data_IF_882026212513
#
_entry.id   IF_882026212513
#
_cell.length_a   1.000
_cell.length_b   1.000
_cell.length_c   1.000
_cell.angle_alpha   90.00
_cell.angle_beta   90.00
_cell.angle_gamma   90.00
#
_symmetry.space_group_name_H-M   'P 1'
#
loop_
_entity.id
_entity.type
_entity.pdbx_description
1 polymer ?
#
# COMPACT_ATOMS: atom_id res chain seq x y z
N UNK A 1 2.31 -10.17 15.98
CA UNK A 1 1.66 -9.42 15.38
C UNK A 1 0.63 -9.34 14.48
N UNK A 2 -0.50 -8.71 14.49
CA UNK A 2 -1.84 -8.96 14.29
C UNK A 2 -1.35 -8.85 12.63
N UNK A 3 -2.71 -9.45 11.76
CA UNK A 3 -2.38 -9.31 10.13
C UNK A 3 -3.71 -9.83 10.27
N UNK A 4 -3.78 -8.44 9.30
CA UNK A 4 -5.52 -8.39 8.72
C UNK A 4 -5.41 -8.40 7.23
N UNK A 5 -5.97 -8.68 6.53
CA UNK A 5 -6.36 -8.51 5.12
C UNK A 5 -7.58 -8.22 4.36
N UNK A 6 -8.06 -7.17 3.86
CA UNK A 6 -8.84 -6.25 3.59
C UNK A 6 -9.80 -6.80 2.09
N UNK A 7 -10.79 -7.96 2.13
CA UNK A 7 -11.61 -8.12 0.71
C UNK A 7 -12.61 -8.62 0.92
N UNK A 8 -13.67 -8.03 -0.35
CA UNK A 8 -14.67 -7.95 -0.67
C UNK A 8 -15.51 -9.15 -0.27
N UNK A 9 -16.85 -9.04 -0.19
CA UNK A 9 -17.59 -10.58 0.29
C UNK A 9 -17.64 -11.09 -1.24
N UNK A 10 -17.94 -10.35 -1.94
CA UNK A 10 -18.18 -10.72 -3.74
C UNK A 10 -17.34 -11.31 -4.58
N UNK A 11 -15.72 -11.14 -4.12
CA UNK A 11 -14.67 -11.42 -4.47
C UNK A 11 -14.11 -12.80 -4.14
N UNK A 12 -14.78 -13.71 -3.87
CA UNK A 12 -13.95 -14.77 -3.14
C UNK A 12 -12.64 -15.35 -3.67
N UNK A 13 -12.44 -15.21 -4.96
CA UNK A 13 -11.30 -15.97 -5.44
C UNK A 13 -10.09 -14.81 -5.04
N UNK A 14 -10.07 -13.88 -4.63
CA UNK A 14 -9.37 -13.06 -4.01
C UNK A 14 -8.61 -12.79 -2.34
N UNK A 15 -10.13 -13.13 -1.68
CA UNK A 15 -9.47 -14.14 -0.32
C UNK A 15 -9.17 -15.12 -0.56
N UNK A 16 -9.68 -16.02 -1.61
CA UNK A 16 -8.55 -17.38 -1.28
C UNK A 16 -7.06 -17.35 -1.98
N UNK A 17 -6.58 -16.54 -2.94
CA UNK A 17 -5.19 -15.69 -2.84
C UNK A 17 -4.52 -15.83 -1.64
N UNK A 18 -5.02 -14.49 -0.93
CA UNK A 18 -4.37 -14.12 0.30
C UNK A 18 -4.35 -15.00 0.93
N UNK A 19 -5.54 -15.96 1.23
CA UNK A 19 -5.13 -17.36 2.12
C UNK A 19 -3.63 -18.09 1.83
N UNK A 20 -4.17 -18.54 0.94
CA UNK A 20 -2.69 -19.40 -0.07
C UNK A 20 -1.30 -18.37 0.53
N UNK A 21 -1.57 -16.92 -0.25
CA UNK A 21 -0.13 -16.25 0.22
C UNK A 21 0.74 -16.58 1.61
N UNK A 22 -0.74 -15.74 2.56
CA UNK A 22 -0.40 -15.94 3.89
C UNK A 22 0.09 -17.26 4.28
N UNK A 23 -0.57 -18.87 3.88
CA UNK A 23 -0.24 -19.82 4.33
C UNK A 23 1.39 -20.48 3.50
N UNK A 24 1.62 -19.75 2.76
CA UNK A 24 2.97 -19.97 1.49
C UNK A 24 4.07 -19.58 2.74
N UNK A 25 3.83 -18.32 3.53
CA UNK A 25 5.19 -17.61 4.17
C UNK A 25 4.59 -18.07 5.91
N UNK A 26 3.64 -18.91 6.16
CA UNK A 26 3.49 -19.43 7.53
C UNK A 26 3.22 -18.17 8.40
N UNK A 27 2.26 -17.26 8.05
CA UNK A 27 1.88 -16.01 8.50
C UNK A 27 0.24 -16.41 8.32
N UNK A 28 -0.33 -16.16 9.49
CA UNK A 28 -1.75 -15.97 10.18
C UNK A 28 -2.34 -14.44 9.91
N UNK A 29 -3.71 -14.51 9.02
CA UNK A 29 -3.98 -13.07 9.24
C UNK A 29 -5.53 -13.40 9.31
N UNK A 30 -6.42 -12.63 9.91
CA UNK A 30 -7.68 -12.52 10.42
C UNK A 30 -8.03 -11.71 8.61
N UNK A 31 -9.04 -12.24 8.11
CA UNK A 31 -10.12 -11.37 6.61
C UNK A 31 -10.62 -10.37 7.78
N UNK A 32 -10.82 -9.25 7.00
CA UNK A 32 -11.62 -8.33 7.41
C UNK A 32 -12.14 -7.58 5.75
N UNK A 33 -14.00 -7.45 6.23
CA UNK A 33 -14.86 -7.74 5.19
C UNK A 33 -14.73 -5.82 4.94
N UNK A 34 -14.71 -6.04 3.15
CA UNK A 34 -14.01 -4.67 2.98
C UNK A 34 -15.35 -3.95 2.70
N UNK A 35 -15.45 -2.02 2.89
CA UNK A 35 -16.53 -1.51 2.24
C UNK A 35 -16.91 -1.70 1.04
N UNK A 36 -17.76 -2.13 0.31
CA UNK A 36 -18.29 -2.32 -0.60
C UNK A 36 -18.96 -1.12 -1.48
N UNK A 37 -17.90 -0.40 -2.51
CA UNK A 37 -18.35 1.20 -2.79
C UNK A 37 -19.44 1.12 -3.46
N UNK A 38 -20.07 -0.06 -4.08
CA UNK A 38 -21.48 -0.28 -4.97
C UNK A 38 -22.55 -0.01 -4.30
N UNK A 39 -22.38 -0.55 -2.70
CA UNK A 39 -23.55 -0.21 -1.43
C UNK A 39 -22.92 0.83 -0.68
N UNK A 40 -21.64 1.56 -0.94
CA UNK A 40 -21.94 2.81 -0.04
C UNK A 40 -22.82 3.26 1.04
N UNK A 41 -23.96 3.64 0.25
CA UNK A 41 -25.16 4.06 1.23
C UNK A 41 -25.64 2.94 1.94
N UNK A 42 -25.50 2.19 2.29
CA UNK A 42 -25.45 1.06 3.09
C UNK A 42 -24.88 1.36 4.22
N UNK A 43 -23.92 1.90 4.26
CA UNK A 43 -22.83 1.95 5.42
C UNK A 43 -22.80 3.32 6.67
N UNK A 44 -23.15 2.94 7.61
CA UNK A 44 -22.87 4.06 8.52
C UNK A 44 -21.37 4.54 8.75
N UNK A 45 -21.26 5.36 9.57
CA UNK A 45 -19.92 6.45 9.69
C UNK A 45 -19.23 7.06 8.54
N UNK A 46 -19.66 6.86 7.40
CA UNK A 46 -18.98 6.99 6.10
C UNK A 46 -18.56 8.58 6.19
N UNK A 47 -16.78 8.69 6.58
CA UNK A 47 -16.62 10.16 6.11
C UNK A 47 -16.08 11.22 5.47
N UNK A 48 -16.82 10.34 4.08
CA UNK A 48 -16.07 11.36 3.09
C UNK A 48 -16.63 12.17 3.13
N UNK A 49 -16.58 13.34 2.66
CA UNK A 49 -16.98 14.61 2.27
C UNK A 49 -16.27 15.04 1.14
N UNK A 50 -17.01 15.73 0.21
CA UNK A 50 -16.28 16.10 -1.03
C UNK A 50 -15.36 17.70 -0.80
N UNK A 51 -14.47 17.72 -0.80
CA UNK A 51 -13.68 19.26 -0.92
C UNK A 51 -13.37 19.40 0.50
N UNK A 52 -13.17 17.94 1.28
CA UNK A 52 -12.79 18.13 2.56
C UNK A 52 -11.06 17.33 2.78
N UNK A 53 -10.02 17.45 1.66
CA UNK A 53 -9.02 17.32 1.80
C UNK A 53 -8.16 17.77 0.47
N UNK A 54 -6.97 17.38 0.39
CA UNK A 54 -6.54 17.81 -0.80
C UNK A 54 -6.70 17.68 -2.16
N UNK A 55 -7.86 16.73 -2.52
CA UNK A 55 -8.47 15.86 -3.47
C UNK A 55 -9.50 16.65 -3.76
N UNK A 56 -9.97 16.54 -5.10
CA UNK A 56 -12.22 16.92 -5.70
C UNK A 56 -12.10 15.59 -5.73
N UNK A 57 -11.49 15.30 -6.84
CA UNK A 57 -12.37 13.97 -7.79
C UNK A 57 -11.81 12.38 -7.35
N UNK A 58 -12.39 11.94 -6.30
CA UNK A 58 -12.25 10.77 -6.28
C UNK A 58 -13.43 9.90 -6.81
N UNK A 59 -12.95 8.61 -6.95
CA UNK A 59 -13.98 7.77 -7.14
C UNK A 59 -14.42 6.56 -6.23
N UNK A 60 -15.99 6.43 -6.45
CA UNK A 60 -16.20 5.41 -5.92
C UNK A 60 -15.46 4.30 -4.85
N UNK A 61 -15.19 3.40 -5.98
CA UNK A 61 -14.35 2.66 -5.38
C UNK A 61 -13.20 2.88 -4.45
N UNK A 62 -12.68 4.10 -4.45
CA UNK A 62 -11.37 4.71 -3.57
C UNK A 62 -11.75 5.52 -2.39
N UNK A 63 -13.22 5.56 -1.72
CA UNK A 63 -14.12 5.74 -0.58
C UNK A 63 -14.53 4.41 -0.37
N UNK A 64 -14.85 3.72 -0.61
CA UNK A 64 -14.60 2.12 -0.03
C UNK A 64 -13.33 2.02 0.02
N UNK A 65 -12.58 1.92 -0.63
CA UNK A 65 -10.94 1.22 0.45
C UNK A 65 -10.77 2.51 1.21
N UNK A 66 -10.43 3.61 0.99
CA UNK A 66 -10.65 4.84 2.90
C UNK A 66 -11.20 3.78 3.47
N UNK A 67 -12.28 3.86 3.27
CA UNK A 67 -13.35 3.39 4.58
C UNK A 67 -13.14 2.32 5.04
N UNK A 68 -12.55 1.05 4.27
CA UNK A 68 -12.15 -0.03 4.96
C UNK A 68 -11.01 0.45 5.64
N UNK A 69 -9.84 0.35 5.55
CA UNK A 69 -8.91 0.75 6.08
C UNK A 69 -9.02 1.99 7.51
N UNK A 70 -10.11 2.87 7.68
CA UNK A 70 -10.29 2.96 8.40
C UNK A 70 -11.01 2.19 9.57
N UNK A 71 -12.21 1.41 8.95
CA UNK A 71 -12.23 0.06 9.86
C UNK A 71 -11.66 -0.64 10.61
N UNK A 72 -10.42 -0.46 9.92
CA UNK A 72 -9.53 -1.55 10.20
C UNK A 72 -8.86 -0.71 11.47
N UNK A 73 -8.64 0.48 11.69
CA UNK A 73 -8.12 1.19 12.23
C UNK A 73 -8.73 1.49 13.67
N UNK A 74 -10.32 1.34 13.37
CA UNK A 74 -11.58 1.30 14.44
C UNK A 74 -10.68 -0.08 15.01
N UNK A 75 -11.39 -1.23 14.47
CA UNK A 75 -10.81 -2.74 15.19
C UNK A 75 -9.49 -2.74 15.69
N UNK A 76 -8.76 -2.12 15.30
CA UNK A 76 -7.21 -2.50 16.18
C UNK A 76 -7.80 -1.77 17.47
N UNK A 77 -8.18 -0.72 17.30
CA UNK A 77 -8.19 0.02 18.85
C UNK A 77 -9.12 -0.39 19.71
N UNK A 78 -10.41 -1.26 19.07
CA UNK A 78 -11.48 -2.19 19.68
C UNK A 78 -11.31 -3.17 20.19
N UNK A 79 -9.95 -3.97 19.63
CA UNK A 79 -9.60 -4.80 19.94
C UNK A 79 -7.93 -4.75 20.98
N UNK A 80 -7.76 -3.80 21.25
CA UNK A 80 -6.65 -3.20 22.07
C UNK A 80 -5.04 -3.49 21.40
N UNK A 81 -4.97 -3.53 20.37
CA UNK A 81 -3.74 -3.95 19.53
C UNK A 81 -2.80 -2.79 19.13
N UNK A 82 -1.50 -3.01 20.02
CA UNK A 82 -0.31 -1.84 19.79
C UNK A 82 -0.09 -2.00 18.45
N UNK A 83 0.03 -2.70 17.63
CA UNK A 83 0.50 -2.49 16.30
C UNK A 83 -0.42 -4.10 15.34
N UNK A 84 -0.47 -3.28 14.21
CA UNK A 84 -1.16 -4.07 13.14
C UNK A 84 -0.57 -4.53 11.61
N UNK A 85 -0.11 -5.80 10.85
CA UNK A 85 -0.23 -5.15 9.70
C UNK A 85 -1.20 -5.31 8.93
N UNK A 86 -1.42 -4.80 7.81
CA UNK A 86 -2.58 -4.53 7.14
C UNK A 86 -2.23 -4.95 5.67
N UNK A 87 -3.00 -5.20 4.90
CA UNK A 87 -2.39 -6.05 3.25
C UNK A 87 -4.07 -5.78 3.05
N UNK A 88 -4.05 -5.32 1.03
CA UNK A 88 -4.98 -5.65 0.66
C UNK A 88 -5.08 -7.24 -0.10
N UNK A 89 -6.46 -7.01 -0.88
CA UNK A 89 -6.46 -8.78 -1.52
C UNK A 89 -5.88 -9.22 -2.49
N UNK A 90 -4.86 -8.15 -3.16
CA UNK A 90 -4.04 -8.56 -4.25
C UNK A 90 -2.64 -8.49 -4.11
N UNK A 91 -2.54 -9.20 -3.00
CA UNK A 91 -0.64 -9.17 -2.41
C UNK A 91 -0.57 -10.43 -2.89
N UNK A 92 1.10 -10.15 -3.07
CA UNK A 92 2.28 -11.48 -3.71
C UNK A 92 3.36 -10.70 -2.26
N UNK A 93 3.95 -11.99 -1.63
CA UNK A 93 4.79 -11.87 -0.16
C UNK A 93 5.86 -12.46 -0.67
N UNK A 94 7.00 -11.88 -0.64
CA UNK A 94 8.23 -12.75 -0.55
C UNK A 94 8.64 -13.35 1.24
N UNK A 95 9.54 -14.39 0.78
CA UNK A 95 9.79 -14.86 2.37
C UNK A 95 9.95 -14.11 3.50
N UNK A 96 10.48 -13.29 3.43
CA UNK A 96 11.58 -12.29 3.93
C UNK A 96 10.14 -11.48 5.10
N UNK A 97 9.31 -11.36 4.19
CA UNK A 97 7.92 -10.65 5.50
C UNK A 97 7.89 -10.83 6.55
N UNK A 98 8.15 -12.20 6.72
CA UNK A 98 7.89 -12.64 8.18
C UNK A 98 9.50 -12.45 9.15
N UNK A 99 10.21 -12.27 8.61
CA UNK A 99 11.79 -11.88 9.23
C UNK A 99 11.61 -10.44 9.85
N UNK A 100 10.69 -9.63 8.84
CA UNK A 100 10.39 -7.96 8.99
C UNK A 100 9.48 -7.96 10.09
N UNK A 101 8.28 -8.64 9.78
CA UNK A 101 6.98 -8.46 10.67
C UNK A 101 7.46 -8.70 11.85
N UNK A 102 8.12 -9.90 12.12
CA UNK A 102 8.41 -9.97 13.60
C UNK A 102 9.49 -9.14 14.33
N UNK A 103 10.85 -8.69 13.20
CA UNK A 103 11.14 -7.76 14.10
C UNK A 103 10.70 -6.03 14.24
N UNK A 104 9.71 -6.03 13.44
CA UNK A 104 8.68 -4.72 13.47
C UNK A 104 8.45 -4.54 15.01
N UNK A 105 7.79 -5.66 15.29
CA UNK A 105 6.69 -6.39 16.57
C UNK A 105 7.75 -5.88 17.66
N UNK A 106 8.76 -6.51 17.93
CA UNK A 106 10.04 -6.37 19.14
C UNK A 106 10.54 -5.22 18.89
N UNK A 107 10.98 -4.30 17.69
CA UNK A 107 10.91 -2.99 17.92
C UNK A 107 10.37 -1.99 18.71
N UNK A 108 10.78 -1.68 19.79
CA UNK A 108 10.12 0.07 20.03
C UNK A 108 9.88 0.62 19.23
N UNK A 109 8.20 1.53 19.11
CA UNK A 109 8.02 1.90 17.90
C UNK A 109 8.92 2.83 17.94
N UNK A 110 9.51 3.60 16.71
CA UNK A 110 10.40 4.67 16.45
C UNK A 110 9.25 5.14 15.12
N UNK A 111 8.97 4.91 14.82
CA UNK A 111 7.70 5.04 13.81
C UNK A 111 6.31 5.01 14.18
N UNK A 112 5.59 5.55 12.45
CA UNK A 112 3.95 5.83 13.38
C UNK A 112 3.43 4.60 11.99
N UNK A 113 4.14 4.47 10.92
CA UNK A 113 3.65 3.54 9.48
C UNK A 113 5.04 3.38 9.30
N UNK A 114 5.01 1.89 9.11
CA UNK A 114 6.24 1.60 7.72
C UNK A 114 5.26 0.47 6.61
N UNK A 115 5.74 0.78 5.20
CA UNK A 115 5.25 0.82 3.71
C UNK A 115 6.19 -0.81 3.89
N UNK A 116 5.48 -1.80 3.30
CA UNK A 116 6.08 -2.94 3.15
C UNK A 116 5.94 -3.81 1.57
N UNK A 117 5.46 -2.56 0.58
CA UNK A 117 5.19 -3.34 -0.64
C UNK A 117 5.55 -1.28 -1.30
N UNK A 118 5.43 -1.56 -2.75
CA UNK A 118 5.94 -0.24 -3.41
C UNK A 118 4.98 -0.75 -4.78
N UNK A 119 5.06 0.53 -5.54
CA UNK A 119 4.18 0.75 -7.09
C UNK A 119 5.56 0.46 -8.07
N UNK A 120 6.74 0.83 -7.48
CA UNK A 120 8.34 0.90 -8.15
C UNK A 120 8.26 2.03 -8.82
N UNK A 121 7.67 3.10 -8.63
CA UNK A 121 7.81 4.76 -8.98
C UNK A 121 9.17 5.46 -8.43
N UNK A 122 9.75 5.96 -8.86
CA UNK A 122 10.87 6.50 -8.19
C UNK A 122 9.92 8.08 -7.53
N UNK A 123 10.62 7.31 -5.48
CA UNK A 123 9.95 8.37 -4.60
C UNK A 123 11.30 9.02 -4.26
N UNK A 124 11.03 10.32 -3.93
CA UNK A 124 12.33 10.55 -2.70
C UNK A 124 11.91 10.35 -1.24
N UNK A 125 13.10 9.88 -0.87
CA UNK A 125 13.45 8.84 0.01
C UNK A 125 14.41 9.39 1.09
N UNK A 126 14.31 9.69 2.63
CA UNK A 126 15.82 10.23 3.42
C UNK A 126 16.68 9.32 3.40
N UNK A 127 18.16 9.22 4.11
CA UNK A 127 19.01 8.82 4.09
C UNK A 127 18.25 7.44 5.18
N UNK A 128 18.42 5.92 5.76
CA UNK A 128 18.49 5.50 6.51
C UNK A 128 18.23 5.94 7.79
N UNK A 129 17.25 6.20 8.74
CA UNK A 129 16.77 6.99 9.69
C UNK A 129 16.74 6.18 10.96
N UNK A 130 16.58 4.50 10.78
CA UNK A 130 16.41 3.57 11.44
C UNK A 130 16.90 2.17 10.70
N UNK A 131 17.11 1.44 11.31
CA UNK A 131 17.43 -0.08 10.88
C UNK A 131 17.13 -1.25 11.57
N UNK A 132 16.42 -1.69 11.11
CA UNK A 132 15.00 -2.87 11.92
C UNK A 132 15.75 -4.74 11.55
N UNK A 133 16.78 -4.86 11.91
CA UNK A 133 17.62 -6.14 11.37
C UNK A 133 18.51 -5.54 10.24
N UNK A 134 18.19 -6.09 9.39
CA UNK A 134 18.91 -5.89 7.87
C UNK A 134 18.02 -4.98 6.58
N UNK A 135 16.66 -4.55 7.44
CA UNK A 135 16.15 -3.47 6.48
C UNK A 135 16.27 -1.80 7.21
N UNK A 136 16.77 -1.13 6.12
CA UNK A 136 17.17 -0.06 6.22
C UNK A 136 15.30 0.76 6.56
N UNK A 137 15.20 1.60 7.20
CA UNK A 137 14.32 2.58 6.87
C UNK A 137 14.14 3.96 6.95
N UNK A 138 13.77 4.09 5.36
CA UNK A 138 13.53 5.40 5.26
C UNK A 138 12.81 6.13 5.08
N UNK A 139 12.23 7.38 5.36
CA UNK A 139 11.71 8.51 5.87
C UNK A 139 11.21 8.78 4.37
N UNK A 140 9.41 8.87 3.89
CA UNK A 140 8.92 8.98 2.96
C UNK A 140 8.58 10.13 2.89
N UNK A 141 9.20 11.31 1.47
CA UNK A 141 9.25 12.81 1.75
C UNK A 141 8.36 12.97 0.48
N UNK A 142 7.16 12.56 -0.13
CA UNK A 142 6.48 12.96 -1.12
C UNK A 142 5.12 11.95 -0.80
N UNK A 143 4.37 12.36 -1.78
CA UNK A 143 3.05 11.54 -2.19
C UNK A 143 3.72 10.32 -2.22
N UNK A 144 2.92 9.11 -1.97
CA UNK A 144 3.65 7.64 -2.03
C UNK A 144 2.47 6.91 -2.50
N UNK A 145 2.20 6.08 -3.58
CA UNK A 145 1.35 5.38 -4.44
C UNK A 145 1.56 3.88 -3.63
N UNK A 146 0.08 3.65 -3.94
CA UNK A 146 -0.39 2.15 -3.26
C UNK A 146 -0.21 2.01 -1.46
N UNK A 147 -1.22 1.22 -1.39
CA UNK A 147 -1.67 0.86 0.16
C UNK A 147 -1.57 -0.68 0.65
N UNK A 148 -0.96 -1.24 -0.32
CA UNK A 148 -1.41 -2.69 -0.45
C UNK A 148 -0.91 -2.96 0.83
N UNK A 149 0.41 -3.08 1.30
CA UNK A 149 1.01 -3.50 2.31
C UNK A 149 1.72 -2.39 3.29
N UNK A 150 1.37 -2.63 4.94
CA UNK A 150 2.16 -1.62 5.98
C UNK A 150 1.40 -2.07 7.55
N UNK A 151 2.66 -1.70 7.88
CA UNK A 151 2.62 -1.66 9.67
C UNK A 151 2.34 -0.32 10.11
N UNK A 152 1.03 -0.63 10.89
CA UNK A 152 0.80 0.53 11.59
C UNK A 152 0.87 0.62 13.29
N UNK A 153 1.34 1.10 14.07
CA UNK A 153 0.95 1.55 15.48
C UNK A 153 -0.63 1.80 15.91
N UNK A 154 -0.49 1.63 17.13
CA UNK A 154 -2.01 1.92 17.86
C UNK A 154 -2.12 3.75 17.16
N UNK A 155 -0.88 4.01 18.04
CA UNK A 155 -1.31 5.96 18.07
C UNK A 155 -1.55 6.19 16.75
N UNK A 156 -1.06 5.91 15.75
CA UNK A 156 -1.05 5.84 14.44
C UNK A 156 -2.33 5.94 14.23
N UNK A 157 -2.90 4.89 14.26
CA UNK A 157 -4.34 4.60 13.96
C UNK A 157 -5.14 5.43 14.37
N UNK A 158 -5.24 6.00 15.76
CA UNK A 158 -6.05 6.87 16.13
C UNK A 158 -5.10 8.31 15.86
N UNK A 159 -4.40 8.99 15.42
CA UNK A 159 -4.30 10.18 14.68
C UNK A 159 -4.57 9.89 13.19
N UNK A 160 -4.35 8.86 12.11
CA UNK A 160 -5.09 8.27 10.86
C UNK A 160 -7.02 8.82 10.99
N UNK A 161 -7.29 8.16 12.52
CA UNK A 161 -8.78 8.31 12.21
C UNK A 161 -9.43 9.74 12.46
N UNK A 162 -8.43 10.58 13.32
CA UNK A 162 -8.63 11.82 13.96
C UNK A 162 -8.58 12.93 12.57
N UNK A 163 -8.06 12.73 11.97
CA UNK A 163 -7.25 13.33 10.48
C UNK A 163 -8.12 13.49 9.55
N UNK A 164 -8.52 11.89 9.59
CA UNK A 164 -9.44 11.42 8.62
C UNK A 164 -11.11 11.52 9.04
N UNK A 165 -11.58 12.69 9.50
CA UNK A 165 -13.06 13.32 10.09
C UNK A 165 -13.50 14.68 9.70
N UNK A 166 -13.49 15.03 8.66
CA UNK A 166 -13.48 14.04 7.46
C UNK A 166 -12.63 13.95 6.47
N UNK A 167 -12.24 13.55 5.56
CA UNK A 167 -11.51 13.30 4.11
C UNK A 167 -11.93 13.22 2.88
N UNK A 168 -11.12 13.58 2.11
CA UNK A 168 -10.97 13.47 0.57
C UNK A 168 -9.64 13.54 -0.24
N UNK A 169 -9.38 12.19 -0.35
CA UNK A 169 -7.90 12.15 -0.36
C UNK A 169 -8.06 10.68 -0.77
N UNK A 170 -7.02 9.98 -1.17
CA UNK A 170 -6.53 8.91 -1.54
C UNK A 170 -5.91 7.97 -0.21
N UNK A 171 -6.23 7.20 0.29
CA UNK A 171 -6.04 5.99 1.07
C UNK A 171 -4.51 6.22 1.19
N UNK A 172 -3.50 5.90 -0.04
CA UNK A 172 -2.27 5.75 -0.02
C UNK A 172 -1.50 7.46 0.26
N UNK A 173 -1.42 8.28 -0.38
CA UNK A 173 -1.69 9.42 -0.21
C UNK A 173 -1.42 10.38 1.39
N UNK A 174 -2.57 9.64 2.12
CA UNK A 174 -3.20 10.41 3.25
C UNK A 174 -2.80 9.48 4.40
N UNK A 175 -2.37 7.98 4.43
CA UNK A 175 -1.38 7.68 4.97
C UNK A 175 0.22 7.45 4.90
N UNK A 176 0.87 7.66 4.16
CA UNK A 176 2.12 8.56 3.73
C UNK A 176 2.71 9.80 3.67
N UNK A 177 1.60 10.39 3.43
CA UNK A 177 2.72 11.84 2.84
C UNK A 177 2.93 12.54 4.06
N UNK A 178 4.13 12.86 3.68
CA UNK A 178 4.71 13.88 5.15
C UNK A 178 4.07 14.77 5.26
N UNK A 179 3.95 14.70 7.10
CA UNK A 179 3.00 15.78 7.49
C UNK A 179 4.45 16.10 9.30
N UNK A 180 4.20 17.31 9.63
CA UNK A 180 5.00 17.59 10.72
C UNK A 180 4.71 16.64 11.61
N UNK A 181 5.45 15.82 12.60
CA UNK A 181 5.66 15.16 13.89
C UNK A 181 5.15 13.80 12.72
N UNK A 182 4.79 13.26 11.91
CA UNK A 182 4.30 12.23 11.19
C UNK A 182 5.70 11.65 10.60
N UNK A 183 5.74 9.86 11.22
CA UNK A 183 7.09 9.15 11.08
C UNK A 183 6.54 7.75 9.81
N UNK A 184 6.88 8.43 8.42
CA UNK A 184 6.12 6.81 7.83
C UNK A 184 7.31 6.72 7.07
N UNK A 185 7.57 5.26 6.85
CA UNK A 185 8.53 4.82 6.34
C UNK A 185 8.77 4.44 5.42
N UNK A 186 9.14 3.76 4.63
CA UNK A 186 9.31 2.80 3.43
C UNK A 186 10.66 2.01 3.86
N UNK A 187 10.18 0.83 4.08
CA UNK A 187 11.75 -0.54 4.40
C UNK A 187 11.77 -1.42 3.01
N UNK A 188 13.58 -0.89 2.65
CA UNK A 188 13.70 -1.31 1.40
C UNK A 188 14.97 -2.33 1.86
N UNK A 189 15.14 -3.49 1.15
CA UNK A 189 13.97 -3.72 -0.03
C UNK A 189 12.51 -3.82 0.35
N UNK A 190 11.52 -4.18 -0.35
CA UNK A 190 9.85 -4.20 -0.35
C UNK A 190 10.19 -5.61 -0.03
N UNK A 191 9.21 -6.36 0.71
CA UNK A 191 9.10 -7.92 0.93
C UNK A 191 7.25 -7.81 0.51
N UNK A 192 6.72 -7.12 -0.37
CA UNK A 192 5.42 -7.40 -0.70
C UNK A 192 5.21 -6.04 -1.99
N UNK A 193 4.12 -6.74 -2.66
CA UNK A 193 3.56 -5.96 -3.58
C UNK A 193 2.28 -6.48 -4.47
N UNK A 194 1.87 -5.53 -4.84
CA UNK A 194 0.66 -5.82 -5.52
C UNK A 194 0.90 -6.53 -6.94
N UNK A 195 -0.47 -7.76 -7.28
CA UNK A 195 0.01 -8.47 -8.20
C UNK A 195 0.00 -7.97 -9.81
N UNK A 196 -0.81 -6.64 -9.71
CA UNK A 196 -0.56 -5.77 -10.74
C UNK A 196 0.54 -4.96 -11.14
N UNK A 197 1.19 -4.80 -10.13
CA UNK A 197 2.60 -3.79 -10.27
C UNK A 197 3.92 -4.75 -10.00
N UNK A 198 3.54 -5.74 -9.50
CA UNK A 198 5.06 -6.64 -9.84
C UNK A 198 5.62 -6.33 -10.92
N UNK A 199 7.19 -6.27 -10.62
CA UNK A 199 8.25 -6.09 -11.34
C UNK A 199 8.24 -6.95 -12.80
N UNK A 200 8.61 -7.04 -13.90
CA UNK A 200 8.38 -7.54 -15.11
C UNK A 200 9.27 -9.00 -15.16
N UNK A 201 10.63 -8.26 -14.37
CA UNK A 201 11.24 -9.73 -13.91
C UNK A 201 10.85 -10.51 -13.04
N UNK A 202 10.45 -10.01 -11.93
CA UNK A 202 9.05 -11.05 -11.28
C UNK A 202 8.33 -11.88 -11.96
N UNK A 203 7.14 -10.67 -12.76
CA UNK A 203 6.07 -11.29 -13.36
C UNK A 203 6.44 -12.73 -14.61
N UNK A 204 7.46 -12.20 -15.17
CA UNK A 204 8.04 -13.13 -16.62
C UNK A 204 8.32 -14.43 -15.93
N UNK A 205 8.28 -14.80 -14.24
CA UNK A 205 8.86 -15.96 -13.93
C UNK A 205 7.91 -16.73 -13.46
N UNK A 206 6.11 -15.95 -13.52
CA UNK A 206 5.31 -16.64 -12.87
C UNK A 206 4.22 -15.97 -13.48
N UNK A 207 3.77 -17.35 -14.60
CA UNK A 207 2.35 -17.03 -15.35
C UNK A 207 1.39 -17.15 -14.52
N UNK A 208 0.85 -16.90 -13.82
CA UNK A 208 -0.19 -17.20 -13.34
C UNK A 208 -1.86 -17.11 -13.88
N UNK A 209 -2.40 -18.03 -13.72
CA UNK A 209 -3.60 -18.27 -13.81
C UNK A 209 -4.47 -17.52 -13.28
N UNK A 210 -3.99 -16.16 -12.76
CA UNK A 210 -4.32 -15.32 -11.65
C UNK A 210 -4.71 -14.41 -12.69
N UNK A 211 -5.48 -13.83 -13.69
CA UNK A 211 -5.99 -13.17 -14.42
C UNK A 211 -6.96 -12.47 -13.80
N UNK A 212 -7.71 -13.49 -13.24
CA UNK A 212 -9.01 -13.27 -12.64
C UNK A 212 -8.72 -13.15 -10.97
N UNK A 213 -7.71 -12.80 -10.37
CA UNK A 213 -7.39 -11.92 -9.54
C UNK A 213 -6.84 -10.56 -9.38
N UNK A 214 -5.94 -10.57 -10.22
CA UNK A 214 -5.22 -9.72 -10.91
C UNK A 214 -6.00 -8.55 -11.73
N UNK A 215 -7.09 -8.64 -12.15
CA UNK A 215 -8.32 -7.15 -12.61
C UNK A 215 -8.69 -6.56 -11.36
N UNK A 216 -8.86 -5.14 -11.37
CA UNK A 216 -9.37 -4.46 -10.12
C UNK A 216 -10.85 -4.49 -10.79
N UNK A 217 -11.21 -4.25 -9.41
CA UNK A 217 -12.43 -4.25 -9.66
C UNK A 217 -13.43 -2.99 -10.14
N UNK A 218 -12.55 -1.96 -10.10
CA UNK A 218 -12.76 -0.52 -11.04
C UNK A 218 -12.88 -1.29 -12.35
N UNK A 219 -11.85 -2.11 -12.88
CA UNK A 219 -12.20 -2.20 -14.20
C UNK A 219 -13.40 -3.16 -14.83
N UNK A 220 -14.07 -3.66 -13.58
CA UNK A 220 -14.90 -4.83 -14.13
C UNK A 220 -16.25 -3.86 -14.19
N UNK A 221 -16.88 -2.46 -12.90
CA UNK A 221 -17.94 -2.18 -12.62
C UNK A 221 -17.34 -0.83 -13.32
N UNK A 222 -18.96 -0.48 -14.38
CA UNK A 222 -18.04 1.36 -14.66
C UNK A 222 -18.70 2.26 -13.42
N UNK A 223 -19.50 1.94 -12.54
CA UNK A 223 -20.04 2.56 -11.35
C UNK A 223 -19.17 3.05 -10.16
N UNK A 224 -17.78 2.17 -10.31
CA UNK A 224 -16.85 2.22 -9.60
C UNK A 224 -15.59 3.13 -10.17
N UNK A 225 -16.02 3.38 -10.93
CA UNK A 225 -15.35 4.76 -11.50
C UNK A 225 -15.50 6.14 -11.25
N UNK A 226 -17.13 6.17 -11.26
CA UNK A 226 -17.87 7.27 -11.31
C UNK A 226 -17.00 8.41 -10.38
N UNK A 227 -16.60 9.42 -10.91
CA UNK A 227 -16.38 11.07 -9.94
C UNK A 227 -17.73 11.01 -8.84
N UNK A 228 -17.44 11.25 -7.72
CA UNK A 228 -18.21 11.90 -7.29
C UNK A 228 -18.53 13.23 -6.86
N UNK A 229 -17.88 13.86 -7.22
CA UNK A 229 -17.34 15.81 -7.70
C UNK A 229 -16.64 16.24 -8.10
N UNK A 230 -16.97 17.18 -9.03
CA UNK A 230 -15.73 17.70 -9.74
C UNK A 230 -15.39 19.48 -9.28
N UNK A 231 -14.57 19.64 -9.12
CA UNK A 231 -13.40 20.58 -8.85
C UNK A 231 -14.16 21.95 -9.55
N UNK A 232 -14.80 22.83 -8.68
CA UNK A 232 -14.98 24.15 -10.09
C UNK A 232 -13.81 24.61 -10.71
N UNK A 233 -13.36 25.22 -11.72
CA UNK A 233 -13.07 25.95 -12.36
C UNK A 233 -11.47 26.62 -11.93
N UNK A 234 -11.84 27.42 -11.14
CA UNK A 234 -10.70 28.24 -10.51
C UNK A 234 -9.75 27.54 -9.44
N UNK A 235 -10.17 26.45 -9.17
CA UNK A 235 -9.40 25.44 -8.42
C UNK A 235 -8.57 24.57 -9.01
N UNK A 236 -9.18 24.18 -10.26
CA UNK A 236 -8.51 23.17 -11.17
C UNK A 236 -7.75 23.83 -11.73
N UNK A 237 -7.72 24.86 -12.14
CA UNK A 237 -6.32 25.93 -13.25
C UNK A 237 -5.42 25.78 -11.71
N UNK A 238 -5.52 26.55 -10.56
CA UNK A 238 -4.67 26.94 -8.97
C UNK A 238 -3.93 25.62 -8.81
N UNK A 239 -4.61 24.32 -9.02
CA UNK A 239 -4.22 22.42 -8.55
C UNK A 239 -3.14 22.57 -9.98
N UNK A 240 -3.49 23.10 -11.34
CA UNK A 240 -2.54 22.68 -12.11
C UNK A 240 -1.30 23.41 -12.04
N UNK A 241 -1.34 25.00 -11.85
CA UNK A 241 -0.25 25.58 -11.62
C UNK A 241 0.49 25.36 -10.40
N UNK A 242 -0.11 25.10 -9.45
CA UNK A 242 0.50 24.24 -8.21
C UNK A 242 1.74 22.89 -8.59
N UNK A 243 1.10 22.14 -9.36
CA UNK A 243 1.37 21.06 -9.69
C UNK A 243 2.84 21.21 -10.47
N UNK A 244 2.85 22.16 -11.35
CA UNK A 244 4.04 22.93 -12.21
C UNK A 244 4.74 23.43 -11.39
N UNK A 245 5.17 24.28 -10.47
CA UNK A 245 5.73 24.93 -9.85
C UNK A 245 6.46 23.71 -9.03
N UNK A 246 5.78 22.89 -8.31
CA UNK A 246 6.09 21.86 -7.59
C UNK A 246 7.30 21.17 -8.06
N UNK A 247 6.92 20.85 -9.70
CA UNK A 247 7.91 20.46 -10.02
C UNK A 247 8.76 20.94 -10.97
N UNK A 248 8.71 22.40 -10.87
CA UNK A 248 9.50 23.21 -11.03
C UNK A 248 10.69 23.39 -10.31
N UNK A 249 10.52 23.43 -9.02
CA UNK A 249 11.28 23.61 -7.57
C UNK A 249 11.59 22.09 -7.46
N UNK A 250 11.07 21.01 -7.39
CA UNK A 250 11.99 19.70 -7.47
C UNK A 250 13.03 19.77 -8.74
N UNK A 251 12.59 20.44 -9.53
CA UNK A 251 13.81 19.72 -10.45
C UNK A 251 14.70 20.82 -10.42
N UNK A 252 14.87 22.07 -9.92
CA UNK A 252 15.71 23.15 -9.37
C UNK A 252 16.87 23.32 -8.31
N UNK A 253 16.37 22.73 -7.02
CA UNK A 253 16.11 22.78 -5.72
C UNK A 253 15.87 21.16 -4.97
N UNK A 254 15.07 20.63 -5.25
CA UNK A 254 14.74 19.43 -4.80
C UNK A 254 15.48 18.43 -4.87
N UNK A 255 15.68 18.15 -5.79
CA UNK A 255 16.86 16.72 -5.99
C UNK A 255 18.35 17.06 -5.32
N UNK A 256 18.70 17.97 -5.96
CA UNK A 256 20.01 18.42 -5.35
C UNK A 256 19.92 18.07 -3.90
N UNK A 257 18.89 19.21 -2.84
CA UNK A 257 18.69 19.10 -1.51
C UNK A 257 18.82 17.66 -0.75
N UNK A 258 17.92 16.88 -1.95
CA UNK A 258 17.35 15.24 -1.00
C UNK A 258 19.25 14.85 -1.26
N UNK A 259 19.82 14.67 -2.42
CA UNK A 259 21.41 13.91 -2.47
C UNK A 259 22.24 14.33 -1.47
N UNK A 260 22.09 15.91 -1.38
CA UNK A 260 23.14 16.09 -0.42
C UNK A 260 23.16 15.60 1.14
N UNK A 261 21.27 15.82 1.40
CA UNK A 261 21.58 14.95 2.52
C UNK A 261 21.22 13.67 2.80
N UNK A 262 22.22 12.82 1.99
CA UNK A 262 22.01 11.38 1.99
C UNK A 262 20.63 10.72 1.47
N UNK A 263 19.69 11.29 1.25
CA UNK A 263 18.12 10.73 1.01
C UNK A 263 18.90 10.51 -1.21
N UNK A 264 17.60 9.46 -1.63
CA UNK A 264 17.50 8.51 -2.69
C UNK A 264 16.43 9.36 -3.62
N UNK A 265 16.22 9.19 -4.02
CA UNK A 265 15.42 8.83 -5.50
C UNK A 265 14.87 7.12 -5.61
N UNK A 266 14.55 6.59 -4.89
CA UNK A 266 14.11 5.17 -5.18
C UNK A 266 12.75 4.56 -6.01
N UNK A 267 12.86 3.72 -6.75
CA UNK A 267 11.65 3.07 -7.09
C UNK A 267 11.33 1.95 -6.23
N UNK A 268 12.03 1.87 -5.18
CA UNK A 268 12.47 0.42 -4.65
C UNK A 268 12.71 -0.95 -5.56
N UNK A 269 12.89 -1.77 -5.00
CA UNK A 269 13.42 -3.00 -5.46
C UNK A 269 12.60 -4.08 -4.45
N UNK A 270 11.92 -5.40 -5.23
CA UNK A 270 12.27 -6.68 -4.09
C UNK A 270 13.47 -7.17 -3.81
N UNK A 271 12.91 -7.65 -2.41
CA UNK A 271 14.06 -8.73 -1.73
C UNK A 271 14.69 -9.53 -2.75
N UNK A 272 16.45 -9.60 -2.59
CA UNK A 272 17.01 -10.04 -3.64
C UNK A 272 16.78 -11.71 -3.51
N UNK A 273 16.73 -12.62 -4.78
CA UNK A 273 16.05 -13.68 -5.25
C UNK A 273 17.14 -14.50 -4.63
N UNK A 274 18.84 -14.15 -4.28
CA UNK A 274 19.97 -14.75 -3.30
C UNK A 274 19.22 -15.27 -2.02
N UNK A 275 17.88 -14.66 -1.62
CA UNK A 275 17.58 -15.03 -0.02
C UNK A 275 16.79 -16.06 -0.19
N UNK A 276 16.10 -16.77 -1.42
CA UNK A 276 15.19 -17.65 -1.65
C UNK A 276 15.56 -18.93 -1.20
N UNK A 277 17.11 -19.02 -1.24
CA UNK A 277 17.85 -20.45 -1.71
C UNK A 277 17.60 -21.03 -2.99
N UNK A 278 18.23 -22.24 -3.40
CA UNK A 278 17.76 -23.16 -4.60
C UNK A 278 16.60 -23.17 -5.05
N UNK A 279 15.66 -23.47 -4.12
CA UNK A 279 14.48 -23.93 -4.22
C UNK A 279 13.55 -22.98 -4.91
N UNK A 280 13.66 -22.49 -6.05
CA UNK A 280 12.69 -22.05 -6.42
C UNK A 280 11.57 -22.33 -6.89
N UNK A 281 11.56 -23.22 -7.10
CA UNK A 281 10.27 -24.61 -6.89
C UNK A 281 9.45 -24.60 -6.29
N UNK A 282 9.52 -24.35 -4.99
CA UNK A 282 8.69 -24.73 -4.13
C UNK A 282 7.84 -22.89 -3.76
N UNK A 283 8.25 -22.19 -4.55
CA UNK A 283 7.53 -20.78 -4.70
C UNK A 283 6.33 -20.90 -6.03
N UNK A 284 6.61 -22.01 -6.64
CA UNK A 284 6.26 -22.04 -7.77
C UNK A 284 4.70 -22.31 -7.89
N UNK A 285 4.73 -23.93 -7.84
CA UNK A 285 3.38 -24.56 -7.95
C UNK A 285 2.09 -24.33 -7.30
N UNK A 286 2.34 -24.53 -5.76
CA UNK A 286 1.19 -24.67 -4.58
C UNK A 286 0.59 -23.22 -4.87
N UNK A 287 1.33 -22.44 -4.86
CA UNK A 287 0.91 -21.15 -4.19
C UNK A 287 0.69 -19.98 -5.37
N UNK A 288 1.65 -20.12 -5.93
CA UNK A 288 1.71 -18.86 -7.02
C UNK A 288 1.39 -19.43 -8.80
N UNK A 289 0.98 -20.46 -9.04
CA UNK A 289 1.38 -20.30 -10.20
C UNK A 289 2.37 -20.96 -10.87
N UNK A 290 2.40 -21.92 -12.63
CA UNK A 290 3.51 -22.22 -12.75
C UNK A 290 4.64 -20.70 -13.43
N UNK A 291 5.82 -21.28 -13.42
CA UNK A 291 7.09 -20.61 -13.59
C UNK A 291 6.58 -20.43 -15.15
N UNK A 292 6.76 -19.26 -15.97
CA UNK A 292 6.80 -19.08 -17.56
C UNK A 292 7.93 -19.53 -17.93
N UNK A 293 7.99 -20.54 -19.01
CA UNK A 293 8.98 -20.38 -19.77
C UNK A 293 8.92 -18.82 -20.54
N UNK A 294 10.22 -18.41 -21.06
CA UNK A 294 10.18 -17.05 -21.20
C UNK A 294 10.46 -17.25 -22.74
N UNK A 295 9.97 -18.71 -23.43
CA UNK A 295 9.85 -18.68 -24.93
C UNK A 295 8.75 -18.85 -25.34
N UNK A 296 7.87 -18.93 -24.74
CA UNK A 296 6.44 -18.99 -25.02
C UNK A 296 5.53 -17.67 -25.25
N UNK A 297 5.99 -16.78 -25.38
CA UNK A 297 5.83 -15.13 -25.03
C UNK A 297 6.32 -14.60 -26.79
N UNK A 298 6.27 -15.50 -27.51
CA UNK A 298 7.06 -15.11 -29.23
C UNK A 298 5.23 -14.74 -30.07
#
# INVERSE_FOLDING_TARGET
MKCFFINLDRVPERRTHMEREFRKVGLEAERFAAVDALRIEDYENVRYVPHAGARWEIVKSQIGVFESHRRIWQAMLAQDLDMAAIFEDDMFFLPEIVDLLSRLETAAPQFDVVKLDSAFYPVPLSAPELTIGRWPLRRILSDSTSCGAYVITRQAAEQLLAWSDPYCDHIDDFTFSPRPGWRAYQAEPVVASQLTLLPRDFADRYVNARQTVVQSERNIDPRLRQKVAKAPFPRRVRKEVNRTMRKILWRVHGRRRLLSSGGILSASRMAPESLYGEDERDLSPDGLGELVDPAERS
#
